data_IF_269104140512
#
_entry.id   IF_269104140512
#
_cell.length_a   1.000
_cell.length_b   1.000
_cell.length_c   1.000
_cell.angle_alpha   90.00
_cell.angle_beta   90.00
_cell.angle_gamma   90.00
#
_symmetry.space_group_name_H-M   'P 1'
#
loop_
_entity.id
_entity.type
_entity.pdbx_description
1 polymer ?
#
# COMPACT_ATOMS: atom_id res chain seq x y z
N UNK A 1 27.01 43.42 24.84
CA UNK A 1 26.27 42.60 24.43
C UNK A 1 25.41 42.96 23.45
N UNK A 2 25.75 42.24 22.15
CA UNK A 2 25.53 42.15 20.85
C UNK A 2 23.98 40.95 20.72
N UNK A 3 22.89 41.77 20.51
CA UNK A 3 21.51 41.04 19.97
C UNK A 3 22.00 40.54 19.03
N UNK A 4 22.12 38.84 18.76
CA UNK A 4 22.22 38.55 17.31
C UNK A 4 20.75 38.13 16.83
N UNK A 5 19.99 39.32 16.06
CA UNK A 5 18.99 39.30 15.34
C UNK A 5 19.30 37.95 14.13
N UNK A 6 18.20 37.30 14.83
CA UNK A 6 17.75 35.87 13.81
C UNK A 6 16.94 36.57 12.44
N UNK A 7 17.19 36.69 11.44
CA UNK A 7 16.80 37.17 10.27
C UNK A 7 16.05 36.26 9.66
N UNK A 8 15.51 36.10 10.16
CA UNK A 8 14.06 34.98 9.55
C UNK A 8 13.54 35.33 8.23
N UNK A 9 14.35 34.99 6.98
CA UNK A 9 14.16 35.57 5.80
C UNK A 9 12.14 35.19 5.75
N UNK A 10 11.42 35.92 5.87
CA UNK A 10 9.93 35.87 5.42
C UNK A 10 9.92 35.43 3.28
N UNK A 11 9.91 34.10 3.28
CA UNK A 11 9.85 33.74 2.28
C UNK A 11 8.51 33.92 1.59
N UNK A 12 7.87 34.87 0.52
CA UNK A 12 6.98 34.66 0.15
C UNK A 12 6.53 33.40 -0.82
N UNK A 13 5.24 33.05 -0.81
CA UNK A 13 4.47 31.59 -1.47
C UNK A 13 4.92 31.67 -2.78
N UNK A 14 5.23 32.69 -3.49
CA UNK A 14 5.37 32.52 -4.80
C UNK A 14 6.88 32.21 -5.57
N UNK A 15 7.71 32.79 -4.55
CA UNK A 15 8.94 32.14 -4.68
C UNK A 15 9.35 30.96 -4.37
N UNK A 16 8.48 30.05 -3.26
CA UNK A 16 8.62 28.26 -2.81
C UNK A 16 8.05 27.74 -3.69
N UNK A 17 7.02 28.52 -4.59
CA UNK A 17 6.49 27.86 -5.64
C UNK A 17 7.15 27.75 -7.15
N UNK A 18 7.49 28.75 -7.32
CA UNK A 18 8.87 28.82 -8.84
C UNK A 18 10.34 28.20 -7.82
N UNK A 19 10.38 28.20 -7.02
CA UNK A 19 11.61 27.10 -6.64
C UNK A 19 11.27 25.31 -6.87
N UNK A 20 10.29 25.39 -6.34
CA UNK A 20 9.78 23.92 -6.65
C UNK A 20 9.23 23.81 -8.24
N UNK A 21 9.38 24.44 -9.38
CA UNK A 21 8.91 24.37 -10.32
C UNK A 21 10.64 24.61 -10.70
N UNK A 22 11.60 24.99 -10.55
CA UNK A 22 12.64 24.74 -11.49
C UNK A 22 13.26 23.33 -10.62
N UNK A 23 13.04 22.57 -9.76
CA UNK A 23 13.94 21.48 -9.04
C UNK A 23 13.03 20.39 -10.16
N UNK A 24 14.08 19.58 -10.44
CA UNK A 24 13.33 18.20 -11.09
C UNK A 24 12.30 17.37 -10.57
N UNK A 25 11.06 16.61 -11.28
CA UNK A 25 10.94 15.94 -10.02
C UNK A 25 11.71 14.41 -9.95
N UNK A 26 12.76 14.37 -10.18
CA UNK A 26 13.82 13.61 -9.61
C UNK A 26 14.52 13.65 -8.44
N UNK A 27 14.94 14.78 -8.57
CA UNK A 27 15.58 16.04 -7.05
C UNK A 27 14.64 15.70 -6.13
N UNK A 28 13.21 15.61 -6.58
CA UNK A 28 12.04 15.82 -5.15
C UNK A 28 12.00 14.02 -4.91
N UNK A 29 12.29 13.28 -5.50
CA UNK A 29 12.20 11.95 -5.70
C UNK A 29 13.25 11.48 -4.97
N UNK A 30 14.33 11.72 -5.19
CA UNK A 30 15.77 11.60 -4.41
C UNK A 30 15.75 11.82 -3.04
N UNK A 31 15.23 13.16 -2.95
CA UNK A 31 14.76 14.14 -1.39
C UNK A 31 13.69 13.16 -0.68
N UNK A 32 12.93 12.72 -0.97
CA UNK A 32 11.85 12.01 -0.63
C UNK A 32 12.22 10.80 -0.14
N UNK A 33 13.25 9.58 -0.64
CA UNK A 33 13.56 8.38 -0.23
C UNK A 33 14.67 8.80 0.35
N UNK A 34 15.36 9.77 0.55
CA UNK A 34 16.74 10.09 1.61
C UNK A 34 16.03 10.85 2.74
N UNK A 35 15.32 10.92 3.02
CA UNK A 35 14.23 11.65 4.06
C UNK A 35 13.37 11.15 5.30
N UNK A 36 12.37 10.29 3.42
CA UNK A 36 11.50 9.58 4.64
C UNK A 36 11.50 8.09 5.06
N UNK A 37 11.49 8.00 6.12
CA UNK A 37 11.86 6.30 6.68
C UNK A 37 10.81 6.14 7.46
N UNK A 38 10.68 4.80 8.02
CA UNK A 38 9.73 4.35 8.67
C UNK A 38 10.46 5.32 10.15
N UNK A 39 9.17 5.65 10.80
CA UNK A 39 9.78 6.86 12.07
C UNK A 39 8.81 5.91 13.42
N UNK A 40 8.17 5.13 13.45
CA UNK A 40 7.49 4.32 14.97
C UNK A 40 8.97 4.08 15.26
N UNK A 41 8.72 4.14 16.87
CA UNK A 41 9.21 3.56 18.02
C UNK A 41 7.97 2.28 18.60
N UNK A 42 8.86 1.32 19.53
CA UNK A 42 8.13 0.84 19.75
C UNK A 42 6.65 1.12 20.65
N UNK A 43 7.20 1.96 21.11
CA UNK A 43 5.83 2.60 22.01
C UNK A 43 4.89 2.93 21.43
N UNK A 44 4.96 3.19 19.75
CA UNK A 44 3.98 3.79 19.14
C UNK A 44 2.69 2.64 18.93
N UNK A 45 1.78 3.08 19.22
CA UNK A 45 0.25 2.11 18.89
C UNK A 45 0.36 2.01 17.83
N UNK A 46 -0.27 0.43 17.88
CA UNK A 46 -0.75 -0.02 16.25
C UNK A 46 0.41 0.00 15.06
N UNK A 47 1.66 0.30 15.21
CA UNK A 47 3.11 0.55 14.33
C UNK A 47 3.42 -1.46 14.72
N UNK A 48 3.46 -1.43 15.55
CA UNK A 48 4.14 -3.67 15.75
C UNK A 48 3.17 -4.04 16.25
N UNK A 49 3.33 -5.64 15.56
CA UNK A 49 2.49 -6.73 16.26
C UNK A 49 3.73 -7.77 16.74
N UNK A 50 4.20 -8.09 18.08
CA UNK A 50 5.40 -8.86 18.67
C UNK A 50 6.49 -8.51 18.03
N UNK A 51 6.67 -7.59 17.44
CA UNK A 51 8.26 -7.18 17.81
C UNK A 51 8.36 -6.87 15.85
N UNK A 52 7.45 -7.26 15.19
CA UNK A 52 7.75 -7.04 14.22
C UNK A 52 6.47 -5.32 13.66
N UNK A 53 7.62 -4.76 12.96
CA UNK A 53 6.72 -3.44 12.04
C UNK A 53 5.63 -3.76 11.08
N UNK A 54 4.49 -3.15 11.51
CA UNK A 54 3.61 -3.23 10.78
C UNK A 54 3.70 -2.45 9.42
N UNK A 55 3.38 -2.65 8.30
CA UNK A 55 3.72 -1.92 7.12
C UNK A 55 2.65 -2.18 5.82
N UNK A 56 1.59 -1.39 5.31
CA UNK A 56 0.52 -1.66 5.02
C UNK A 56 1.22 -1.41 3.38
N UNK A 57 0.56 -2.08 2.57
CA UNK A 57 0.66 -2.24 0.89
C UNK A 57 -0.47 -1.55 0.88
N UNK A 58 -1.06 -0.24 0.26
CA UNK A 58 -2.65 0.19 -0.49
C UNK A 58 -2.31 0.99 -1.34
N UNK A 59 -3.36 1.47 -2.27
CA UNK A 59 -3.10 1.56 -3.63
C UNK A 59 -4.47 2.85 -3.46
N UNK A 60 -4.56 4.25 -4.00
CA UNK A 60 -5.75 4.66 -4.14
C UNK A 60 -5.53 5.77 -5.37
N UNK A 61 -6.71 5.98 -6.39
CA UNK A 61 -7.03 6.96 -7.51
C UNK A 61 -7.41 8.46 -7.45
N UNK A 62 -6.65 8.91 -7.67
CA UNK A 62 -6.88 10.53 -8.48
C UNK A 62 -7.32 10.94 -9.61
N UNK A 63 -8.73 11.30 -9.66
CA UNK A 63 -8.91 12.39 -10.79
C UNK A 63 -8.19 13.53 -11.20
N UNK A 64 -7.69 13.73 -12.16
CA UNK A 64 -6.61 14.73 -12.93
C UNK A 64 -7.64 15.63 -13.59
N UNK A 65 -7.02 16.77 -14.07
CA UNK A 65 -7.67 18.13 -14.72
C UNK A 65 -7.77 17.29 -16.17
N UNK A 66 -8.99 17.42 -16.81
CA UNK A 66 -9.23 17.14 -18.38
C UNK A 66 -8.35 17.49 -19.21
N UNK A 67 -7.33 17.32 -19.40
CA UNK A 67 -5.97 17.59 -20.62
C UNK A 67 -5.80 17.01 -21.10
N UNK A 68 -5.11 16.87 -22.71
CA UNK A 68 -4.88 16.11 -23.67
C UNK A 68 -3.80 15.09 -23.17
N UNK A 69 -2.84 16.18 -22.49
CA UNK A 69 -1.95 15.64 -21.82
C UNK A 69 -2.08 14.34 -20.89
N UNK A 70 -2.99 14.81 -19.95
CA UNK A 70 -3.12 14.08 -18.76
C UNK A 70 -3.77 12.53 -19.68
N UNK A 71 -4.76 12.96 -20.11
CA UNK A 71 -5.71 12.02 -21.24
C UNK A 71 -4.35 10.80 -21.69
N UNK A 72 -3.66 11.23 -22.47
CA UNK A 72 -2.87 10.60 -22.80
C UNK A 72 -1.91 9.62 -22.64
N UNK A 73 -1.41 10.32 -21.44
CA UNK A 73 -0.24 9.46 -20.09
C UNK A 73 -0.91 8.52 -19.01
N UNK A 74 -2.31 9.00 -18.69
CA UNK A 74 -2.86 8.15 -17.24
C UNK A 74 -4.03 7.25 -18.14
N UNK A 75 -4.23 8.43 -19.24
CA UNK A 75 -5.78 7.27 -19.85
C UNK A 75 -6.60 7.49 -18.93
N UNK A 76 -7.95 7.03 -19.31
CA UNK A 76 -9.29 7.40 -18.59
C UNK A 76 -10.15 5.81 -18.23
N UNK A 77 -10.56 5.61 -17.29
CA UNK A 77 -10.54 3.91 -17.13
C UNK A 77 -12.27 3.84 -18.07
N UNK A 78 -12.23 2.75 -18.40
CA UNK A 78 -13.64 2.44 -18.91
C UNK A 78 -14.33 1.45 -17.78
N UNK A 79 -15.77 1.27 -17.44
CA UNK A 79 -16.29 0.54 -17.24
C UNK A 79 -17.52 -0.57 -17.90
N UNK A 80 -17.42 0.17 -19.29
CA UNK A 80 -18.26 -1.25 -20.55
C UNK A 80 -17.67 -0.57 -21.55
N UNK A 81 -17.22 -1.22 -22.68
CA UNK A 81 -17.13 -0.94 -23.89
C UNK A 81 -17.62 0.36 -24.29
N UNK A 82 -17.33 0.82 -24.69
CA UNK A 82 -17.62 2.24 -25.62
C UNK A 82 -17.43 4.41 -24.62
N UNK A 83 -17.85 3.47 -22.99
CA UNK A 83 -17.98 4.37 -22.24
C UNK A 83 -16.44 4.44 -21.51
N UNK A 84 -15.81 6.00 -21.20
CA UNK A 84 -14.69 6.75 -20.84
C UNK A 84 -15.25 7.34 -19.67
N UNK A 85 -14.26 7.08 -18.45
CA UNK A 85 -14.94 7.89 -17.62
C UNK A 85 -14.34 9.70 -18.18
N UNK A 86 -14.98 10.69 -17.26
CA UNK A 86 -15.07 12.21 -17.71
C UNK A 86 -13.88 12.58 -17.19
N UNK A 87 -12.87 11.81 -16.01
CA UNK A 87 -11.58 12.59 -15.70
C UNK A 87 -10.79 11.31 -16.25
N UNK A 88 -9.10 11.78 -17.06
CA UNK A 88 -7.48 10.94 -16.68
C UNK A 88 -7.45 10.99 -15.01
N UNK A 89 -7.44 9.03 -14.85
CA UNK A 89 -7.38 8.84 -13.49
C UNK A 89 -5.60 8.35 -13.52
N UNK A 90 -4.72 9.03 -12.33
CA UNK A 90 -3.42 9.19 -11.49
C UNK A 90 -3.97 7.26 -10.58
N UNK A 91 -3.30 6.08 -10.52
CA UNK A 91 -3.18 5.51 -9.55
C UNK A 91 -1.99 5.91 -8.95
N UNK A 92 -1.93 5.86 -7.44
CA UNK A 92 -1.12 5.78 -6.05
C UNK A 92 -0.62 4.11 -5.57
N UNK A 93 0.13 3.74 -5.55
CA UNK A 93 0.34 2.79 -4.75
C UNK A 93 1.14 3.23 -3.93
N UNK A 94 0.83 3.03 -2.74
CA UNK A 94 2.44 3.18 -1.63
C UNK A 94 2.19 2.71 -0.10
N UNK A 95 3.50 2.34 0.13
CA UNK A 95 3.61 1.99 1.39
C UNK A 95 3.66 2.42 2.81
N UNK A 96 2.60 2.30 3.69
CA UNK A 96 2.16 2.80 5.04
C UNK A 96 2.82 2.07 5.78
N UNK A 97 3.31 2.92 7.03
CA UNK A 97 4.11 2.37 8.52
C UNK A 97 2.81 2.36 9.44
N UNK A 98 1.84 1.44 9.79
CA UNK A 98 1.09 1.55 10.65
C UNK A 98 1.31 2.40 12.00
N UNK A 99 0.32 2.79 12.63
CA UNK A 99 0.60 3.75 14.10
C UNK A 99 0.86 4.90 13.85
N UNK A 100 2.21 5.26 12.72
CA UNK A 100 2.07 7.10 12.68
C UNK A 100 1.67 7.19 11.17
N UNK A 101 0.78 6.45 10.02
CA UNK A 101 0.58 6.65 9.08
C UNK A 101 1.13 7.15 8.15
N UNK A 102 2.46 7.07 8.17
CA UNK A 102 3.68 7.84 7.05
C UNK A 102 3.69 7.03 6.00
N UNK A 103 3.73 7.57 4.95
CA UNK A 103 3.60 7.31 3.93
C UNK A 103 5.59 7.19 3.45
N UNK A 104 6.07 6.29 3.51
CA UNK A 104 7.40 6.20 3.45
C UNK A 104 8.07 5.46 1.47
N UNK A 105 6.81 5.27 1.47
CA UNK A 105 7.24 4.96 -0.26
C UNK A 105 6.27 5.13 -1.08
N UNK A 106 6.25 5.82 -2.02
CA UNK A 106 5.07 5.68 -3.41
C UNK A 106 5.77 5.41 -4.90
N UNK A 107 4.41 5.03 -5.52
CA UNK A 107 4.81 5.07 -6.81
C UNK A 107 3.30 4.90 -7.98
N UNK A 108 3.77 6.45 -8.46
CA UNK A 108 2.48 6.44 -9.14
C UNK A 108 2.25 6.03 -10.57
N UNK A 109 1.23 5.60 -11.17
CA UNK A 109 1.04 5.22 -12.62
C UNK A 109 0.06 5.44 -13.05
N UNK A 110 -0.20 5.15 -14.48
CA UNK A 110 -1.15 5.41 -15.17
C UNK A 110 -2.16 4.43 -14.97
N UNK A 111 -3.70 4.67 -14.76
CA UNK A 111 -4.54 3.51 -14.18
C UNK A 111 -4.71 2.02 -15.57
N UNK A 112 -3.94 2.04 -16.30
CA UNK A 112 -3.88 0.84 -17.45
C UNK A 112 -2.99 -0.08 -16.53
N UNK A 113 -2.01 0.41 -16.24
CA UNK A 113 -1.22 -0.16 -15.56
C UNK A 113 -1.67 -1.18 -14.55
N UNK A 114 -1.54 -2.64 -14.40
CA UNK A 114 -1.84 -2.89 -13.03
C UNK A 114 -1.18 -2.60 -11.58
N UNK A 115 -1.53 -2.24 -10.73
CA UNK A 115 -1.15 -2.40 -9.47
C UNK A 115 -0.42 -3.37 -8.89
N UNK A 116 -0.96 -4.61 -9.30
CA UNK A 116 0.46 -5.72 -8.74
C UNK A 116 1.67 -5.91 -9.18
N UNK A 117 2.53 -4.79 -10.36
CA UNK A 117 3.44 -4.74 -10.98
C UNK A 117 4.19 -3.58 -9.83
N UNK A 118 2.89 -2.12 -9.91
CA UNK A 118 3.71 -1.50 -8.72
C UNK A 118 4.00 -1.82 -7.12
N UNK A 119 2.85 -2.56 -6.83
CA UNK A 119 3.16 -3.10 -5.82
C UNK A 119 4.81 -4.55 -5.03
N UNK A 120 5.10 -4.72 -6.44
CA UNK A 120 6.36 -5.65 -6.89
C UNK A 120 7.38 -4.72 -6.34
N UNK A 121 7.06 -3.70 -6.90
CA UNK A 121 8.70 -2.27 -7.04
C UNK A 121 8.26 -1.66 -6.11
N UNK A 122 8.00 -1.68 -4.93
CA UNK A 122 7.86 -1.00 -3.31
C UNK A 122 8.44 -1.76 -2.52
N UNK A 123 8.76 -3.53 -2.91
CA UNK A 123 9.12 -4.11 -2.36
C UNK A 123 10.46 -3.93 -1.54
N UNK A 124 10.98 -2.56 -2.11
CA UNK A 124 12.74 -2.52 -2.54
C UNK A 124 12.56 -1.86 -1.17
N UNK A 125 11.43 -0.92 -0.27
CA UNK A 125 11.66 -0.49 0.86
C UNK A 125 10.85 -0.92 1.78
N UNK A 126 10.94 -2.65 1.70
CA UNK A 126 10.42 -3.62 2.96
C UNK A 126 11.88 -4.36 3.38
N UNK A 127 11.99 -4.62 3.93
CA UNK A 127 13.21 -5.68 4.77
C UNK A 127 12.79 -6.55 5.84
N UNK A 128 13.66 -7.08 6.62
CA UNK A 128 13.38 -8.71 7.44
C UNK A 128 12.88 -7.47 9.05
N UNK A 129 12.29 -7.96 9.55
CA UNK A 129 11.61 -7.56 10.75
C UNK A 129 10.08 -6.69 10.56
N UNK A 130 10.19 -6.41 9.23
CA UNK A 130 8.36 -5.85 8.85
C UNK A 130 7.13 -6.94 8.93
N UNK A 131 6.08 -6.62 9.12
CA UNK A 131 5.27 -7.27 8.51
C UNK A 131 4.26 -6.53 7.59
N UNK A 132 4.03 -6.98 6.68
CA UNK A 132 3.47 -6.77 5.04
C UNK A 132 2.40 -6.73 5.31
N UNK A 133 0.95 -6.30 5.04
CA UNK A 133 0.40 -6.76 5.56
C UNK A 133 -0.29 -6.36 3.92
N UNK A 134 -1.52 -6.58 2.98
CA UNK A 134 -2.28 -6.18 1.32
C UNK A 134 -3.39 -6.66 1.75
N UNK A 135 -3.98 -6.27 0.43
CA UNK A 135 -5.78 -6.67 0.11
C UNK A 135 -5.59 -7.66 -0.89
N UNK A 136 -6.76 -7.93 -0.82
CA UNK A 136 -7.21 -9.26 -1.70
C UNK A 136 -6.79 -8.71 -3.12
N UNK A 137 -6.74 -7.52 -3.61
CA UNK A 137 -6.40 -7.06 -4.87
C UNK A 137 -5.25 -7.40 -5.19
N UNK A 138 -3.84 -7.16 -4.65
CA UNK A 138 -2.22 -7.97 -4.60
C UNK A 138 -2.18 -9.02 -4.25
N UNK A 139 -3.19 -9.66 -3.92
CA UNK A 139 -2.87 -11.40 -3.68
C UNK A 139 -2.75 -11.94 -4.94
N UNK A 140 -1.09 -12.79 -5.34
CA UNK A 140 -0.29 -13.62 -6.15
C UNK A 140 1.12 -14.04 -5.48
N UNK A 141 0.99 -15.49 -5.99
CA UNK A 141 1.89 -16.17 -5.98
C UNK A 141 3.78 -15.43 -5.79
N UNK A 142 3.83 -14.22 -6.83
CA UNK A 142 4.46 -13.35 -7.28
C UNK A 142 4.77 -12.47 -5.84
N UNK A 143 3.61 -12.28 -5.42
CA UNK A 143 3.56 -10.98 -4.08
C UNK A 143 4.09 -12.12 -3.14
N UNK A 144 3.73 -13.27 -3.06
CA UNK A 144 4.36 -13.78 -1.82
C UNK A 144 5.62 -14.24 -1.97
N UNK A 145 5.82 -14.84 -3.30
CA UNK A 145 7.65 -14.94 -3.08
C UNK A 145 8.12 -13.83 -3.23
N UNK A 146 7.86 -12.41 -3.82
CA UNK A 146 8.45 -11.33 -3.56
C UNK A 146 8.72 -10.93 -2.11
N UNK A 147 7.58 -11.07 -1.31
CA UNK A 147 7.42 -10.38 0.32
C UNK A 147 8.71 -11.49 1.11
N UNK A 148 8.62 -12.68 0.38
CA UNK A 148 9.82 -13.56 1.44
C UNK A 148 10.86 -13.63 0.82
N UNK A 149 11.45 -12.87 -0.45
CA UNK A 149 13.01 -12.81 -0.36
C UNK A 149 13.39 -11.66 -0.07
N UNK A 150 12.28 -10.70 0.22
CA UNK A 150 12.98 -9.43 1.17
C UNK A 150 13.45 -9.68 2.83
N UNK A 151 13.08 -11.43 2.82
CA UNK A 151 13.12 -11.64 4.52
C UNK A 151 11.79 -11.05 5.59
N UNK A 152 10.93 -10.60 4.79
CA UNK A 152 9.84 -9.72 5.57
C UNK A 152 8.50 -10.64 5.73
N UNK A 153 7.98 -10.53 7.18
CA UNK A 153 6.56 -11.50 6.95
C UNK A 153 5.87 -10.95 6.61
N UNK A 154 4.44 -11.61 5.98
CA UNK A 154 3.52 -11.38 5.33
C UNK A 154 1.85 -11.69 6.00
N UNK A 155 0.59 -10.23 6.11
CA UNK A 155 -0.14 -11.34 6.58
C UNK A 155 -1.43 -10.40 5.14
N UNK A 156 -1.64 -11.55 4.31
CA UNK A 156 -2.45 -11.29 3.24
C UNK A 156 -3.94 -11.64 3.06
N UNK A 157 -4.36 -10.83 2.32
CA UNK A 157 -6.02 -11.36 2.37
C UNK A 157 -6.05 -12.02 0.58
N UNK A 158 -6.88 -13.17 0.98
CA UNK A 158 -6.99 -13.44 -0.12
C UNK A 158 -8.64 -14.21 -1.02
N UNK A 159 -8.83 -13.39 -2.57
CA UNK A 159 -9.87 -13.24 -3.10
C UNK A 159 -10.35 -14.69 -2.82
N UNK A 160 -12.06 -15.04 -2.37
CA UNK A 160 -13.04 -16.07 -2.56
C UNK A 160 -12.48 -17.22 -3.38
N UNK A 161 -12.00 -17.02 -4.62
CA UNK A 161 -12.54 -17.83 -5.44
C UNK A 161 -10.85 -18.64 -5.66
N UNK A 162 -10.29 -18.21 -4.83
CA UNK A 162 -8.86 -18.65 -4.67
C UNK A 162 -9.02 -19.87 -3.35
N UNK A 163 -8.77 -21.26 -3.61
CA UNK A 163 -9.17 -22.06 -3.23
C UNK A 163 -7.60 -22.88 -2.97
N UNK A 164 -7.58 -23.09 -1.14
CA UNK A 164 -6.30 -23.63 -0.83
C UNK A 164 -6.64 -25.11 -0.21
N UNK A 165 -6.10 -25.85 -0.40
CA UNK A 165 -5.99 -27.31 0.24
C UNK A 165 -5.39 -27.24 1.59
N UNK A 166 -6.56 -28.19 2.63
CA UNK A 166 -5.67 -27.94 4.24
C UNK A 166 -4.88 -29.61 4.15
N UNK A 167 -3.36 -29.16 4.01
CA UNK A 167 -2.59 -30.40 4.11
C UNK A 167 -2.40 -30.28 5.51
N UNK A 168 -2.11 -29.88 6.57
CA UNK A 168 -2.12 -29.88 7.87
C UNK A 168 -2.74 -28.80 9.00
N UNK A 169 -4.17 -29.32 9.97
CA UNK A 169 -4.95 -28.41 10.60
C UNK A 169 -3.94 -27.89 12.10
N UNK A 170 -4.45 -27.15 12.18
CA UNK A 170 -3.47 -26.27 13.17
C UNK A 170 -4.08 -26.20 14.46
N UNK A 171 -3.75 -26.14 15.75
CA UNK A 171 -4.62 -26.29 16.52
C UNK A 171 -5.22 -25.14 17.17
N UNK A 172 -5.31 -23.97 16.14
CA UNK A 172 -5.81 -22.46 16.37
C UNK A 172 -6.92 -22.61 15.40
N UNK A 173 -7.33 -23.54 15.06
CA UNK A 173 -8.20 -23.68 13.46
C UNK A 173 -7.89 -23.18 12.55
N UNK A 174 -6.20 -22.37 12.34
CA UNK A 174 -5.65 -22.34 11.33
C UNK A 174 -5.14 -23.63 10.39
N UNK A 175 -4.82 -23.45 9.25
CA UNK A 175 -4.17 -24.91 8.71
C UNK A 175 -2.92 -24.19 7.38
N UNK A 176 -1.69 -25.00 7.52
CA UNK A 176 -0.83 -25.18 6.68
C UNK A 176 -1.55 -25.54 4.97
N UNK A 177 -1.02 -24.57 4.14
CA UNK A 177 -0.97 -25.09 2.99
C UNK A 177 0.26 -24.74 2.08
N UNK A 178 0.02 -25.19 0.67
CA UNK A 178 0.81 -24.64 -0.33
C UNK A 178 0.47 -23.78 -1.78
N UNK A 179 1.04 -22.34 -1.69
CA UNK A 179 0.71 -21.32 -2.86
C UNK A 179 1.73 -22.45 -4.04
N UNK A 180 1.33 -22.40 -5.19
CA UNK A 180 1.81 -22.93 -6.43
C UNK A 180 2.25 -22.08 -7.12
N UNK A 181 3.56 -21.24 -8.29
CA UNK A 181 3.52 -20.55 -9.33
C UNK A 181 2.38 -21.19 -10.32
N UNK A 182 2.37 -20.05 -11.16
CA UNK A 182 1.41 -20.15 -12.02
C UNK A 182 1.55 -20.98 -13.02
N UNK A 183 1.27 -22.15 -13.75
CA UNK A 183 1.04 -22.95 -14.90
C UNK A 183 2.06 -22.82 -15.93
N UNK A 184 2.47 -21.56 -16.80
CA UNK A 184 3.06 -21.02 -17.04
C UNK A 184 5.13 -20.97 -16.50
N UNK A 185 5.30 -20.82 -15.25
CA UNK A 185 6.32 -20.91 -14.91
C UNK A 185 6.31 -22.05 -13.82
N UNK A 186 6.25 -23.41 -13.89
CA UNK A 186 6.01 -24.50 -13.18
C UNK A 186 7.17 -25.12 -13.68
N UNK A 187 7.81 -24.71 -14.85
CA UNK A 187 9.18 -25.38 -15.74
C UNK A 187 9.82 -24.83 -15.33
N UNK A 188 10.05 -23.39 -14.67
CA UNK A 188 10.97 -22.61 -14.19
C UNK A 188 11.09 -23.24 -12.23
N UNK A 189 12.84 -22.77 -11.80
CA UNK A 189 12.69 -22.89 -10.47
C UNK A 189 12.32 -22.56 -9.84
N UNK A 190 10.55 -22.34 -9.84
CA UNK A 190 9.89 -21.60 -9.06
C UNK A 190 9.13 -22.83 -8.05
N UNK A 191 9.70 -22.65 -6.90
CA UNK A 191 9.17 -23.55 -6.19
C UNK A 191 7.75 -23.23 -5.50
N UNK A 192 7.35 -23.98 -4.94
CA UNK A 192 6.09 -24.06 -4.23
C UNK A 192 6.41 -23.15 -2.93
N UNK A 193 5.56 -22.37 -2.30
CA UNK A 193 5.67 -21.82 -1.19
C UNK A 193 4.60 -22.51 0.14
N UNK A 194 5.18 -22.58 0.96
CA UNK A 194 4.66 -23.17 2.22
C UNK A 194 3.31 -21.41 2.79
N UNK A 195 2.43 -21.90 3.17
CA UNK A 195 1.47 -20.63 3.80
C UNK A 195 0.24 -21.06 4.95
N UNK A 196 0.59 -20.36 6.10
CA UNK A 196 -0.86 -20.61 6.94
C UNK A 196 -2.02 -20.15 6.65
N UNK A 197 -3.00 -20.18 6.68
CA UNK A 197 -4.25 -20.24 6.00
C UNK A 197 -5.36 -20.23 7.53
N UNK A 198 -5.64 -18.90 7.24
CA UNK A 198 -6.65 -18.31 8.36
C UNK A 198 -8.03 -17.99 7.97
N UNK A 199 -8.96 -19.08 8.03
CA UNK A 199 -10.61 -18.53 8.00
C UNK A 199 -11.39 -18.06 8.80
N UNK A 200 -11.90 -17.08 8.78
CA UNK A 200 -13.52 -16.59 10.04
C UNK A 200 -13.79 -15.71 9.08
N UNK A 201 -15.31 -15.46 9.50
CA UNK A 201 -16.46 -14.77 9.72
C UNK A 201 -16.46 -13.75 10.45
N UNK A 202 -17.50 -12.60 9.93
CA UNK A 202 -17.74 -11.37 10.75
C UNK A 202 -18.80 -11.17 10.38
N UNK A 203 -19.43 -11.05 11.41
CA UNK A 203 -21.50 -10.31 11.28
C UNK A 203 -22.34 -11.50 12.54
N UNK A 204 -23.26 -10.66 12.05
CA UNK A 204 -24.06 -11.59 13.10
C UNK A 204 -24.33 -12.63 12.93
N UNK A 205 -24.26 -13.67 14.17
CA UNK A 205 -24.39 -15.37 13.89
C UNK A 205 -25.77 -15.58 13.77
N UNK A 206 -26.87 -14.86 13.91
CA UNK A 206 -28.28 -15.27 14.26
C UNK A 206 -28.89 -14.80 12.54
N UNK A 207 -27.96 -14.40 11.70
CA UNK A 207 -28.16 -14.21 10.29
C UNK A 207 -27.20 -14.27 9.24
N UNK A 208 -26.84 -15.64 9.03
CA UNK A 208 -25.94 -16.57 7.70
C UNK A 208 -25.79 -15.21 6.56
N UNK A 209 -26.82 -14.43 6.02
CA UNK A 209 -27.07 -13.88 5.11
C UNK A 209 -25.64 -12.39 5.18
N UNK A 210 -26.08 -11.93 6.45
CA UNK A 210 -24.77 -11.25 6.48
C UNK A 210 -23.31 -11.41 7.52
N UNK A 211 -22.73 -12.53 7.03
CA UNK A 211 -21.81 -13.00 7.62
C UNK A 211 -21.17 -12.79 6.23
N UNK A 212 -19.70 -12.10 6.37
CA UNK A 212 -18.44 -11.95 5.67
C UNK A 212 -17.50 -13.10 5.89
N UNK A 213 -16.73 -13.84 4.94
CA UNK A 213 -16.12 -14.67 5.32
C UNK A 213 -14.74 -14.35 4.77
N UNK A 214 -14.00 -14.19 5.55
CA UNK A 214 -12.68 -13.70 5.43
C UNK A 214 -11.41 -14.79 5.26
N UNK A 215 -10.76 -14.67 4.56
CA UNK A 215 -9.44 -15.72 4.62
C UNK A 215 -8.36 -14.76 4.51
N UNK A 216 -7.00 -15.27 5.03
CA UNK A 216 -5.53 -14.58 5.36
C UNK A 216 -4.77 -15.74 4.55
N UNK A 217 -3.38 -14.90 3.88
CA UNK A 217 -2.47 -15.99 4.50
C UNK A 217 -1.79 -15.38 5.37
N UNK A 218 -0.43 -16.29 5.83
CA UNK A 218 0.62 -15.57 5.92
C UNK A 218 1.64 -16.84 6.48
N UNK A 219 2.99 -16.07 6.45
CA UNK A 219 4.40 -16.68 6.62
C UNK A 219 4.78 -17.06 8.41
N UNK A 220 3.51 -16.48 8.94
CA UNK A 220 3.64 -16.58 10.51
C UNK A 220 3.41 -17.83 11.29
N UNK A 221 4.64 -19.07 11.63
CA UNK A 221 3.82 -20.05 12.17
C UNK A 221 4.06 -20.41 13.09
N UNK A 222 4.52 -19.79 14.45
CA UNK A 222 4.28 -19.77 15.29
C UNK A 222 3.47 -19.10 16.46
N UNK A 223 2.55 -20.20 16.48
CA UNK A 223 0.97 -20.09 17.04
C UNK A 223 0.77 -19.45 18.68
N UNK A 224 1.89 -19.68 18.96
CA UNK A 224 1.83 -18.92 20.43
C UNK A 224 2.12 -17.79 20.10
N UNK A 225 2.97 -17.24 19.63
CA UNK A 225 3.23 -15.81 19.35
C UNK A 225 2.24 -15.01 18.27
N UNK A 226 1.79 -15.77 17.64
CA UNK A 226 0.89 -15.54 16.24
C UNK A 226 -0.36 -16.08 16.21
N UNK A 227 -1.43 -16.23 16.93
CA UNK A 227 -2.04 -16.84 17.44
C UNK A 227 -3.59 -16.75 16.17
N UNK A 228 -4.32 -17.58 15.34
CA UNK A 228 -5.26 -16.54 14.09
C UNK A 228 -6.18 -15.93 14.64
N UNK A 229 -6.51 -15.91 15.70
CA UNK A 229 -7.64 -14.83 15.82
C UNK A 229 -6.67 -13.90 16.64
N UNK A 230 -5.86 -13.06 16.65
CA UNK A 230 -4.77 -12.02 17.12
C UNK A 230 -4.59 -11.49 15.45
N UNK A 231 -4.45 -12.38 14.46
CA UNK A 231 -3.62 -11.81 13.13
C UNK A 231 -5.09 -11.81 12.27
N UNK A 232 -6.19 -11.86 12.73
CA UNK A 232 -7.54 -12.11 12.04
C UNK A 232 -7.89 -10.44 12.60
N UNK A 233 -7.54 -10.20 14.20
CA UNK A 233 -8.02 -8.83 14.55
C UNK A 233 -7.17 -7.57 13.97
N UNK A 234 -5.44 -7.99 13.66
CA UNK A 234 -4.75 -7.19 13.25
C UNK A 234 -4.95 -6.83 12.25
N UNK A 235 -5.56 -7.84 11.61
CA UNK A 235 -5.72 -7.51 10.24
C UNK A 235 -6.53 -6.14 9.69
N UNK A 236 -7.91 -6.36 10.54
CA UNK A 236 -8.72 -5.69 10.74
C UNK A 236 -8.17 -4.14 10.95
N UNK A 237 -7.23 -3.77 11.83
CA UNK A 237 -6.82 -2.51 12.59
C UNK A 237 -5.94 -2.11 10.62
N UNK A 238 -5.86 -2.64 10.05
CA UNK A 238 -5.40 -2.07 8.72
C UNK A 238 -6.23 -1.12 8.18
N UNK A 239 -7.66 -0.75 8.55
CA UNK A 239 -8.22 0.21 8.06
C UNK A 239 -8.36 1.27 8.61
N UNK A 240 -7.31 0.94 9.49
CA UNK A 240 -7.07 2.70 10.09
C UNK A 240 -6.16 3.30 9.08
N UNK A 241 -5.37 2.43 8.09
CA UNK A 241 -4.68 3.16 7.23
C UNK A 241 -5.29 3.75 5.92
N UNK A 242 -6.69 2.64 5.45
CA UNK A 242 -7.92 3.75 5.09
C UNK A 242 -7.98 5.20 5.28
N UNK A 243 -8.03 5.74 6.17
CA UNK A 243 -8.19 7.44 7.16
C UNK A 243 -6.48 7.85 6.47
N UNK A 244 -5.62 7.34 6.68
CA UNK A 244 -4.43 8.02 5.94
C UNK A 244 -4.85 8.66 3.94
N UNK A 245 -5.22 6.98 3.64
CA UNK A 245 -5.65 7.47 2.18
C UNK A 245 -6.34 9.12 2.02
N UNK A 246 -7.72 8.74 2.87
CA UNK A 246 -8.94 9.85 2.94
C UNK A 246 -8.09 11.16 3.14
N UNK A 247 -7.49 11.01 4.25
CA UNK A 247 -6.27 12.23 5.11
C UNK A 247 -5.66 12.76 3.58
N UNK A 248 -4.88 12.07 2.73
CA UNK A 248 -4.25 12.38 1.56
C UNK A 248 -5.02 12.92 0.51
N UNK A 249 -6.41 12.43 0.22
CA UNK A 249 -7.24 13.01 -0.59
C UNK A 249 -8.71 14.35 -0.28
N UNK A 250 -8.74 14.39 1.28
CA UNK A 250 -9.56 15.17 1.51
C UNK A 250 -8.72 16.65 2.50
N UNK A 251 -7.86 15.76 3.31
CA UNK A 251 -7.32 17.20 3.89
C UNK A 251 -6.17 17.62 3.14
N UNK A 252 -5.03 16.84 2.52
CA UNK A 252 -4.11 17.60 1.82
C UNK A 252 -4.23 18.45 0.70
N UNK A 253 -5.40 17.88 0.16
CA UNK A 253 -5.96 18.15 -0.73
C UNK A 253 -7.02 19.39 -0.80
N UNK A 254 -7.31 19.91 0.30
CA UNK A 254 -8.91 20.76 0.70
C UNK A 254 -10.44 20.00 -0.16
N UNK A 255 -11.20 20.55 1.18
CA UNK A 255 -12.38 20.24 0.61
C UNK A 255 -13.42 19.72 -0.75
N UNK A 256 -12.31 20.26 -1.82
CA UNK A 256 -12.62 20.19 -3.62
C UNK A 256 -11.93 20.28 -4.27
N UNK A 257 -10.39 20.51 -3.91
CA UNK A 257 -9.09 20.80 -4.87
C UNK A 257 -8.82 19.32 -4.88
N UNK A 258 -9.27 19.68 -6.88
CA UNK A 258 -8.87 18.88 -7.64
C UNK A 258 -7.34 19.04 -8.02
N UNK A 259 -6.88 18.15 -8.27
CA UNK A 259 -5.17 18.34 -8.52
C UNK A 259 -5.24 19.00 -9.78
N UNK A 260 -4.75 20.16 -9.73
CA UNK A 260 -4.74 21.31 -10.81
C UNK A 260 -3.84 21.48 -11.64
N UNK A 261 -3.11 20.21 -11.56
CA UNK A 261 -1.65 19.55 -12.35
C UNK A 261 -1.86 19.30 -13.94
N UNK A 262 -2.13 19.89 -15.14
CA UNK A 262 -2.50 20.24 -16.26
C UNK A 262 -1.54 18.88 -17.14
N UNK A 263 -0.10 18.80 -16.41
CA UNK A 263 0.70 17.94 -17.20
C UNK A 263 1.53 16.95 -15.94
N UNK A 264 2.67 15.30 -16.79
CA UNK A 264 3.12 15.16 -15.76
C UNK A 264 4.43 15.23 -15.05
N UNK A 265 5.17 16.27 -15.63
CA UNK A 265 6.22 16.97 -14.83
C UNK A 265 5.18 17.74 -13.42
N UNK A 266 4.89 18.39 -13.49
CA UNK A 266 3.56 19.46 -12.24
C UNK A 266 3.18 18.23 -11.31
N UNK A 267 2.83 17.00 -11.65
CA UNK A 267 1.96 15.82 -11.31
C UNK A 267 3.06 15.19 -10.11
N UNK A 268 4.10 14.58 -10.87
CA UNK A 268 5.10 14.34 -10.72
C UNK A 268 5.82 14.96 -9.20
N UNK A 269 6.03 16.20 -9.24
CA UNK A 269 6.99 17.16 -8.39
C UNK A 269 5.56 16.91 -7.61
N UNK A 270 4.41 17.34 -7.33
CA UNK A 270 3.00 17.36 -6.45
C UNK A 270 3.38 16.57 -5.54
N UNK A 271 3.41 15.22 -6.00
CA UNK A 271 3.46 14.08 -5.11
C UNK A 271 4.56 13.02 -4.32
N UNK A 272 5.58 13.94 -5.07
CA UNK A 272 6.75 13.74 -4.01
C UNK A 272 7.66 14.29 -3.76
N UNK A 273 6.82 15.81 -3.56
CA UNK A 273 7.26 16.98 -2.70
C UNK A 273 6.11 17.43 -1.71
N UNK A 274 5.05 16.69 -1.38
CA UNK A 274 4.04 17.01 -0.74
C UNK A 274 2.96 15.87 0.20
N UNK A 275 4.21 14.79 0.67
CA UNK A 275 4.55 14.01 1.44
C UNK A 275 5.35 14.47 2.64
#
# INVERSE_FOLDING_TARGET
MGESGEILASFCKSAITQARQRLSPRVMSQLFHQLVRPMASTDTKGAFLNGLRIVVIDRTCFDLPDSDENARVFGRPSSRPGTQAAFPKLRLVILVEAGTHLIFDALMCPYRIGERVRALRLLRSVSSGMLLMWDRGLHSYAMVQATVTTGSDYLGRIPANVKFLCEEPLADGSYLSWIYPPAKFRSKACQPIQVRVIEYTIGNTDNPEEQLRYRLITSLLELEKFPAQLLAIEYHQRWEVENTIDELKVHLSGRKTHIRSQNRVKLCRKFTGGC
#
